data_IF_013485167890
#
_entry.id   IF_013485167890
#
_cell.length_a   1.000
_cell.length_b   1.000
_cell.length_c   1.000
_cell.angle_alpha   90.00
_cell.angle_beta   90.00
_cell.angle_gamma   90.00
#
_symmetry.space_group_name_H-M   'P 1'
#
loop_
_entity.id
_entity.type
_entity.pdbx_description
1 polymer ?
#
# COMPACT_ATOMS: atom_id res chain seq x y z
N UNK A 1 14.00 8.70 28.68
CA UNK A 1 13.48 9.50 27.70
C UNK A 1 13.79 8.26 26.61
N UNK A 2 13.92 7.37 26.55
CA UNK A 2 14.03 6.37 24.82
C UNK A 2 12.17 5.80 25.34
N UNK A 3 11.94 5.38 26.55
CA UNK A 3 10.94 5.06 26.60
C UNK A 3 9.72 5.67 25.81
N UNK A 4 9.73 6.97 26.70
CA UNK A 4 8.86 8.07 25.96
C UNK A 4 9.16 8.24 24.25
N UNK A 5 9.55 8.28 23.88
CA UNK A 5 9.84 9.05 22.72
C UNK A 5 9.38 6.99 21.80
N UNK A 6 9.51 6.41 22.29
CA UNK A 6 8.84 4.84 21.72
C UNK A 6 7.71 4.88 21.76
N UNK A 7 7.06 5.37 22.91
CA UNK A 7 5.50 5.13 23.01
C UNK A 7 4.95 6.19 21.91
N UNK A 8 5.45 7.81 21.88
CA UNK A 8 5.22 8.74 21.02
C UNK A 8 5.13 8.13 19.48
N UNK A 9 6.41 7.36 19.48
CA UNK A 9 6.83 7.17 17.97
C UNK A 9 5.04 6.18 17.16
N UNK A 10 5.01 4.91 18.37
CA UNK A 10 3.46 4.13 18.21
C UNK A 10 2.33 5.17 18.00
N UNK A 11 2.17 5.83 19.04
CA UNK A 11 1.17 6.51 18.95
C UNK A 11 0.91 7.01 17.80
N UNK A 12 1.94 7.93 16.96
CA UNK A 12 1.93 8.78 15.77
C UNK A 12 1.57 7.59 14.60
N UNK A 13 2.80 6.46 14.76
CA UNK A 13 1.92 5.07 13.76
C UNK A 13 0.84 4.91 13.95
N UNK A 14 0.05 4.53 14.75
CA UNK A 14 -1.49 4.49 15.35
C UNK A 14 -2.13 5.49 14.50
N UNK A 15 -2.02 6.75 14.79
CA UNK A 15 -3.23 7.59 14.32
C UNK A 15 -2.46 7.80 12.86
N UNK A 16 -1.57 7.91 12.02
CA UNK A 16 -1.39 7.96 10.79
C UNK A 16 -1.68 7.00 10.06
N UNK A 17 -1.86 5.79 10.59
CA UNK A 17 -2.59 4.59 10.06
C UNK A 17 -3.79 4.58 10.21
N UNK A 18 -4.67 4.85 11.02
CA UNK A 18 -5.99 5.28 10.58
C UNK A 18 -6.17 6.58 10.08
N UNK A 19 -5.68 7.70 9.85
CA UNK A 19 -5.61 8.74 8.66
C UNK A 19 -5.84 7.97 7.24
N UNK A 20 -4.85 7.05 7.29
CA UNK A 20 -4.23 6.41 5.86
C UNK A 20 -5.31 5.11 5.42
N UNK A 21 -6.03 4.88 6.77
CA UNK A 21 -7.48 3.56 6.24
C UNK A 21 -8.85 4.52 6.14
N UNK A 22 -8.86 5.85 6.25
CA UNK A 22 -9.79 6.67 5.87
C UNK A 22 -9.60 6.88 4.88
N UNK A 23 -8.81 7.37 4.14
CA UNK A 23 -8.72 7.87 3.06
C UNK A 23 -8.02 6.55 1.90
N UNK A 24 -7.94 5.36 2.70
CA UNK A 24 -8.62 4.14 1.92
C UNK A 24 -10.22 4.07 1.31
N UNK A 25 -10.73 4.59 2.25
CA UNK A 25 -12.42 4.33 1.88
C UNK A 25 -12.68 5.41 1.49
N UNK A 26 -12.54 6.65 1.81
CA UNK A 26 -12.83 7.57 1.04
C UNK A 26 -12.37 8.00 -0.23
N UNK A 27 -11.15 7.47 -0.69
CA UNK A 27 -10.52 7.83 -1.88
C UNK A 27 -11.44 7.90 -2.85
N UNK A 28 -11.49 8.51 -3.80
CA UNK A 28 -11.94 9.08 -5.04
C UNK A 28 -11.55 7.82 -6.06
N UNK A 29 -10.42 7.47 -6.57
CA UNK A 29 -10.09 7.26 -7.77
C UNK A 29 -9.21 5.77 -7.11
N UNK A 30 -9.28 4.27 -7.86
CA UNK A 30 -8.53 3.12 -7.49
C UNK A 30 -6.86 3.75 -7.16
N UNK A 31 -6.26 4.32 -7.89
CA UNK A 31 -4.85 4.85 -7.38
C UNK A 31 -4.87 4.92 -6.23
N UNK A 32 -5.49 6.09 -5.52
CA UNK A 32 -5.79 7.25 -4.33
C UNK A 32 -5.86 5.94 -2.92
N UNK A 33 -7.06 5.26 -3.19
CA UNK A 33 -7.01 3.72 -2.87
C UNK A 33 -6.02 3.21 -1.83
N UNK A 34 -5.61 2.87 -3.32
CA UNK A 34 -4.09 1.61 -3.45
C UNK A 34 -3.05 2.69 -2.44
N UNK A 35 -2.54 3.96 -3.32
CA UNK A 35 -1.91 4.62 -2.41
C UNK A 35 -2.02 4.50 -1.15
N UNK A 36 -3.38 4.30 -0.88
CA UNK A 36 -3.48 4.73 1.13
C UNK A 36 -3.39 3.37 1.77
N UNK A 37 -3.59 2.42 1.03
CA UNK A 37 -3.37 1.18 1.63
C UNK A 37 -2.18 0.85 1.30
N UNK A 38 -0.86 1.32 0.66
CA UNK A 38 0.47 1.22 -0.04
C UNK A 38 0.93 1.87 1.79
N UNK A 39 0.60 2.79 1.77
CA UNK A 39 0.68 3.91 3.43
C UNK A 39 0.70 3.87 4.51
N UNK A 40 -0.58 2.33 4.09
CA UNK A 40 -0.98 1.49 5.71
C UNK A 40 -0.13 0.74 5.62
N UNK A 41 0.24 -0.17 4.76
CA UNK A 41 1.24 -0.96 5.03
C UNK A 41 2.44 -0.68 5.28
N UNK A 42 3.26 0.27 5.16
CA UNK A 42 4.59 0.48 5.65
C UNK A 42 5.02 0.96 6.78
N UNK A 43 3.66 1.75 7.20
CA UNK A 43 3.31 2.06 8.75
C UNK A 43 3.34 0.45 9.50
N UNK A 44 2.80 -0.56 9.05
CA UNK A 44 2.50 -1.95 9.58
C UNK A 44 4.05 -2.22 9.87
N UNK A 45 4.54 -2.27 8.66
CA UNK A 45 6.23 -2.36 8.69
C UNK A 45 6.73 -2.05 9.53
N UNK A 46 6.71 -0.84 9.92
CA UNK A 46 7.78 -0.08 10.92
C UNK A 46 6.83 -0.42 12.61
N UNK A 47 6.02 -0.58 12.33
CA UNK A 47 5.43 -0.83 13.88
C UNK A 47 6.04 -2.40 14.16
N UNK A 48 5.86 -3.35 13.22
CA UNK A 48 6.74 -4.66 13.67
C UNK A 48 7.94 -4.64 13.76
N UNK A 49 9.02 -3.51 13.18
CA UNK A 49 10.36 -3.34 14.10
C UNK A 49 10.49 -2.92 15.02
N UNK A 50 9.64 -1.85 15.45
CA UNK A 50 9.86 -1.00 16.29
C UNK A 50 9.00 -1.84 17.36
N UNK A 51 8.37 -2.78 17.14
CA UNK A 51 7.49 -3.53 18.67
C UNK A 51 9.24 -4.84 18.58
N UNK A 52 9.74 -5.29 17.68
CA UNK A 52 11.30 -6.17 18.01
C UNK A 52 12.02 -5.63 18.70
N UNK A 53 12.14 -4.12 18.38
CA UNK A 53 13.09 -3.39 19.33
C UNK A 53 12.82 -3.04 20.51
N UNK A 54 11.21 -2.86 20.83
CA UNK A 54 10.97 -2.89 22.70
C UNK A 54 10.93 -4.42 23.09
N UNK A 55 10.67 -5.78 22.52
CA UNK A 55 10.95 -6.55 23.11
C UNK A 55 12.27 -7.16 23.28
N UNK A 56 13.25 -6.50 22.82
CA UNK A 56 15.02 -6.83 22.55
C UNK A 56 14.88 -8.10 21.67
N UNK A 57 14.06 -8.72 20.74
CA UNK A 57 13.87 -9.75 20.23
C UNK A 57 14.47 -8.95 18.58
N UNK A 58 15.57 -9.34 18.12
CA UNK A 58 15.93 -8.80 16.80
C UNK A 58 15.53 -10.08 15.82
N UNK A 59 14.49 -11.23 16.10
CA UNK A 59 14.23 -11.77 14.92
C UNK A 59 12.89 -11.48 14.49
N UNK A 60 12.15 -10.39 14.86
CA UNK A 60 10.71 -9.82 14.46
C UNK A 60 11.16 -8.39 13.43
N UNK A 61 12.23 -8.80 13.27
CA UNK A 61 12.97 -7.68 12.04
C UNK A 61 12.68 -8.12 10.86
N UNK A 62 13.17 -9.69 10.75
CA UNK A 62 13.14 -10.43 9.65
C UNK A 62 11.54 -10.56 9.67
N UNK A 63 10.57 -10.41 10.30
CA UNK A 63 9.17 -10.76 10.09
C UNK A 63 9.11 -9.49 9.55
N UNK A 64 9.15 -8.01 10.03
CA UNK A 64 9.59 -6.62 9.22
C UNK A 64 9.42 -7.31 7.82
N UNK A 65 10.94 -7.54 7.49
CA UNK A 65 11.38 -6.95 6.39
C UNK A 65 10.31 -8.64 5.48
N UNK A 66 10.08 -9.15 5.84
CA UNK A 66 8.99 -9.86 5.03
C UNK A 66 7.68 -9.79 4.67
N UNK A 67 7.34 -8.81 5.77
CA UNK A 67 5.92 -7.90 5.22
C UNK A 67 6.08 -7.10 4.42
N UNK A 68 7.37 -6.15 4.43
CA UNK A 68 7.92 -4.97 3.62
C UNK A 68 8.05 -5.49 2.03
N UNK A 69 8.40 -6.58 2.14
CA UNK A 69 8.44 -7.31 0.44
C UNK A 69 7.37 -7.55 0.16
N UNK A 70 6.25 -8.47 0.85
CA UNK A 70 5.33 -8.28 0.30
C UNK A 70 4.20 -7.44 0.31
N UNK A 71 4.25 -6.30 1.09
CA UNK A 71 3.32 -5.31 0.84
C UNK A 71 3.62 -4.22 -0.70
N UNK A 72 5.20 -4.31 -0.34
CA UNK A 72 5.88 -3.73 -2.33
C UNK A 72 5.18 -4.69 -3.25
N UNK A 73 6.04 -5.43 -3.16
CA UNK A 73 5.11 -7.13 -4.54
C UNK A 73 3.61 -6.58 -4.44
N UNK A 74 3.35 -7.03 -3.55
CA UNK A 74 1.56 -6.77 -3.33
C UNK A 74 0.92 -5.47 -4.32
N UNK A 75 1.61 -4.38 -4.06
CA UNK A 75 1.06 -3.19 -5.06
C UNK A 75 1.69 -3.28 -5.98
N UNK A 76 2.79 -3.36 -6.46
CA UNK A 76 3.00 -3.53 -8.03
C UNK A 76 1.84 -4.40 -8.62
N UNK A 77 1.90 -5.93 -8.29
CA UNK A 77 1.37 -6.77 -8.59
C UNK A 77 -0.58 -6.30 -9.19
N UNK A 78 -0.84 -4.88 -7.69
CA UNK A 78 -2.10 -4.73 -8.19
C UNK A 78 -1.70 -3.79 -9.60
N UNK A 79 -0.82 -2.92 -9.13
CA UNK A 79 -0.60 -1.46 -10.21
C UNK A 79 -0.59 -2.41 -11.65
N UNK A 80 0.17 -3.66 -12.10
CA UNK A 80 0.18 -3.94 -13.33
C UNK A 80 -0.53 -4.82 -13.60
N UNK A 81 -1.81 -5.73 -12.62
CA UNK A 81 -3.18 -5.99 -12.87
C UNK A 81 -3.68 -4.51 -13.85
N UNK A 82 -4.06 -4.26 -12.89
CA UNK A 82 -5.18 -2.69 -13.33
C UNK A 82 -4.93 -2.07 -15.06
N UNK A 83 -3.10 -2.33 -14.96
CA UNK A 83 -2.63 -1.32 -16.03
C UNK A 83 -2.96 -1.75 -17.20
N UNK A 84 -2.69 -3.38 -16.98
CA UNK A 84 -2.86 -4.76 -18.10
C UNK A 84 -4.69 -4.55 -18.44
N UNK A 85 -5.75 -4.55 -17.66
CA UNK A 85 -7.06 -4.48 -17.82
C UNK A 85 -7.15 -3.17 -19.15
N UNK A 86 -6.98 -2.19 -18.27
CA UNK A 86 -7.16 -0.55 -19.30
C UNK A 86 -6.56 -0.71 -20.36
N UNK A 87 -5.78 -1.47 -20.73
CA UNK A 87 -4.93 -1.63 -22.10
C UNK A 87 -6.25 -2.95 -22.95
N UNK A 88 -6.22 -3.87 -22.46
CA UNK A 88 -7.25 -4.67 -22.73
C UNK A 88 -8.78 -4.61 -23.16
N UNK A 89 -9.02 -3.48 -22.89
CA UNK A 89 -10.30 -2.70 -23.09
C UNK A 89 -10.29 -1.63 -24.19
N UNK A 90 -9.40 -1.15 -24.60
CA UNK A 90 -8.79 -0.33 -25.57
C UNK A 90 -9.02 -1.15 -26.83
N UNK A 91 -8.10 -2.36 -26.80
CA UNK A 91 -8.01 -2.87 -27.53
C UNK A 91 -9.04 -4.23 -28.45
N UNK A 92 -10.04 -4.24 -27.49
CA UNK A 92 -11.39 -4.73 -27.82
C UNK A 92 -12.54 -4.50 -28.00
N UNK A 93 -12.76 -2.39 -28.17
CA UNK A 93 -13.15 -2.02 -28.47
C UNK A 93 -13.59 -1.67 -30.00
N UNK A 94 -14.26 -1.97 -30.83
CA UNK A 94 -14.60 -2.36 -32.24
C UNK A 94 -14.20 -0.43 -32.71
N UNK A 95 -13.66 -0.75 -33.37
CA UNK A 95 -12.95 0.64 -34.83
C UNK A 95 -14.35 0.93 -35.11
N UNK A 96 -15.28 1.83 -34.27
CA UNK A 96 -16.64 2.11 -34.71
C UNK A 96 -16.52 3.48 -35.43
N UNK A 97 -15.31 3.97 -35.80
CA UNK A 97 -15.24 4.68 -36.80
C UNK A 97 -14.32 4.42 -38.54
N UNK A 98 -14.41 2.80 -38.40
CA UNK A 98 -14.74 2.81 -40.28
C UNK A 98 -15.88 3.53 -40.71
N UNK A 99 -15.09 4.78 -41.30
CA UNK A 99 -16.04 5.56 -42.26
C UNK A 99 -16.12 4.30 -43.62
N UNK A 100 -17.28 4.15 -44.74
CA UNK A 100 -17.12 3.36 -45.51
C UNK A 100 -15.93 3.41 -46.21
N UNK A 101 -14.95 2.19 -46.86
CA UNK A 101 -14.05 2.68 -47.76
C UNK A 101 -14.74 2.92 -48.96
N UNK A 102 -14.01 4.04 -49.88
CA UNK A 102 -14.77 4.07 -50.82
C UNK A 102 -14.91 3.68 -51.91
#
# INVERSE_FOLDING_TARGET
>A
MASLALKGAVAALLVTMLIGLLRAVVGPTFYDRLLAVNLFGTKTVLLVALLGFVMGRPEWLDIALAYAMINFIGTIAVLRFVQRRDFGDQIAAPDENKDPLP
#
